data_IF_209844660067
#
_entry.id   IF_209844660067
#
_cell.length_a   1.000
_cell.length_b   1.000
_cell.length_c   1.000
_cell.angle_alpha   90.00
_cell.angle_beta   90.00
_cell.angle_gamma   90.00
#
_symmetry.space_group_name_H-M   'P 1'
#
loop_
_entity.id
_entity.type
_entity.pdbx_description
1 polymer ?
#
# COMPACT_ATOMS: atom_id res chain seq x y z
N UNK A 1 5.40 -5.97 30.93
CA UNK A 1 5.82 -6.86 31.13
C UNK A 1 5.77 -7.71 29.69
N UNK A 2 4.17 -7.40 29.04
CA UNK A 2 4.58 -7.74 27.95
C UNK A 2 5.22 -8.30 26.33
N UNK A 3 6.26 -7.37 26.83
CA UNK A 3 7.25 -6.82 25.67
C UNK A 3 7.93 -7.78 26.09
N UNK A 4 8.05 -7.95 27.43
CA UNK A 4 9.38 -8.88 28.00
C UNK A 4 9.04 -10.62 28.23
N UNK A 5 7.60 -10.60 28.03
CA UNK A 5 7.57 -12.16 27.97
C UNK A 5 7.07 -12.20 26.37
N UNK A 6 7.37 -11.63 25.31
CA UNK A 6 7.47 -11.84 23.37
C UNK A 6 9.13 -11.86 23.43
N UNK A 7 9.93 -11.06 24.21
CA UNK A 7 10.82 -11.38 23.78
C UNK A 7 11.69 -12.60 24.23
N UNK A 8 11.20 -13.24 25.66
CA UNK A 8 11.65 -14.48 26.04
C UNK A 8 10.97 -15.80 25.63
N UNK A 9 9.75 -15.37 24.65
CA UNK A 9 9.47 -16.57 24.02
C UNK A 9 9.95 -16.91 22.46
N UNK A 10 10.36 -15.81 22.08
CA UNK A 10 11.13 -15.74 20.93
C UNK A 10 12.81 -16.26 21.15
N UNK A 11 12.99 -16.07 21.98
CA UNK A 11 14.73 -16.22 22.50
C UNK A 11 14.89 -17.67 22.72
N UNK A 12 13.57 -18.10 23.29
CA UNK A 12 13.63 -20.00 23.56
C UNK A 12 13.58 -20.44 22.07
N UNK A 13 13.22 -19.99 21.17
CA UNK A 13 12.93 -20.96 19.83
C UNK A 13 14.40 -20.32 19.02
N UNK A 14 14.56 -18.91 18.81
CA UNK A 14 15.93 -18.80 18.27
C UNK A 14 17.52 -19.66 18.63
N UNK A 15 17.22 -19.57 20.25
CA UNK A 15 18.46 -20.72 21.04
C UNK A 15 18.38 -21.95 20.01
N UNK A 16 16.77 -22.48 19.58
CA UNK A 16 16.79 -23.77 18.76
C UNK A 16 17.13 -24.15 17.88
N UNK A 17 17.78 -22.84 17.33
CA UNK A 17 18.00 -22.83 15.54
C UNK A 17 17.10 -22.55 14.53
N UNK A 18 15.67 -22.07 15.21
CA UNK A 18 14.48 -21.97 14.85
C UNK A 18 14.41 -20.89 13.67
N UNK A 19 15.21 -19.53 13.82
CA UNK A 19 15.21 -18.84 12.48
C UNK A 19 16.11 -18.90 11.43
N UNK A 20 17.04 -20.50 11.70
CA UNK A 20 18.09 -21.12 10.73
C UNK A 20 17.60 -22.16 9.40
N UNK A 21 16.24 -22.57 10.88
CA UNK A 21 15.43 -23.51 10.13
C UNK A 21 14.26 -22.95 8.99
N UNK A 22 13.62 -21.82 9.76
CA UNK A 22 13.03 -20.99 8.41
C UNK A 22 13.47 -20.64 7.43
N UNK A 23 14.93 -19.91 7.41
CA UNK A 23 15.55 -19.64 6.37
C UNK A 23 15.61 -20.85 5.10
N UNK A 24 16.09 -21.88 5.90
CA UNK A 24 16.55 -23.49 5.13
C UNK A 24 14.77 -23.95 4.31
N UNK A 25 13.85 -23.49 5.25
CA UNK A 25 12.76 -24.37 4.68
C UNK A 25 12.25 -22.95 3.48
N UNK A 26 12.18 -21.84 3.63
CA UNK A 26 12.55 -20.87 2.52
C UNK A 26 12.94 -20.81 1.66
N UNK A 27 14.42 -21.25 1.61
CA UNK A 27 15.39 -22.17 0.78
C UNK A 27 15.02 -22.87 -0.24
N UNK A 28 14.28 -23.79 0.36
CA UNK A 28 13.69 -25.53 -0.16
C UNK A 28 12.28 -25.69 -0.64
N UNK A 29 11.53 -24.76 -0.32
CA UNK A 29 10.38 -24.55 -0.88
C UNK A 29 10.22 -24.29 -2.43
N UNK A 30 9.24 -25.60 -3.37
CA UNK A 30 9.16 -24.52 -4.70
C UNK A 30 8.86 -23.75 -5.37
N UNK A 31 8.17 -22.47 -4.13
CA UNK A 31 7.42 -21.56 -4.67
C UNK A 31 8.50 -20.42 -4.33
N UNK A 32 9.11 -20.98 -3.45
CA UNK A 32 10.52 -19.96 -2.83
C UNK A 32 11.82 -20.65 -3.24
N UNK A 33 11.91 -21.56 -4.68
CA UNK A 33 12.99 -21.85 -4.91
C UNK A 33 13.69 -20.70 -5.95
N UNK A 34 12.65 -19.70 -5.95
CA UNK A 34 13.21 -18.39 -6.13
C UNK A 34 13.34 -17.13 -5.46
N UNK A 35 13.59 -17.74 -3.80
CA UNK A 35 14.62 -17.05 -2.93
C UNK A 35 15.44 -17.43 -3.03
N UNK A 36 15.90 -18.71 -3.00
CA UNK A 36 17.17 -19.07 -2.71
C UNK A 36 18.14 -19.11 -3.95
N UNK A 37 18.00 -19.41 -4.96
CA UNK A 37 18.51 -18.71 -6.34
C UNK A 37 18.81 -17.37 -6.84
N UNK A 38 18.24 -16.39 -6.00
CA UNK A 38 18.50 -15.39 -6.58
C UNK A 38 17.10 -14.63 -7.67
N UNK A 39 15.87 -15.58 -7.56
CA UNK A 39 15.20 -15.04 -8.56
C UNK A 39 13.53 -14.54 -7.33
N UNK A 40 14.28 -14.45 -6.32
CA UNK A 40 12.58 -13.22 -5.90
C UNK A 40 11.83 -12.30 -6.60
N UNK A 41 12.97 -11.39 -7.90
CA UNK A 41 11.97 -11.26 -8.85
C UNK A 41 10.95 -11.64 -9.49
N UNK A 42 11.42 -13.28 -9.84
CA UNK A 42 10.30 -13.72 -10.26
C UNK A 42 9.32 -14.21 -9.55
N UNK A 43 9.08 -14.40 -8.29
CA UNK A 43 8.16 -14.53 -7.30
C UNK A 43 7.61 -13.54 -6.86
N UNK A 44 7.82 -12.35 -6.81
CA UNK A 44 7.12 -11.19 -6.76
C UNK A 44 6.13 -11.17 -8.27
N UNK A 45 6.49 -11.29 -9.86
CA UNK A 45 6.03 -11.42 -10.51
C UNK A 45 4.69 -12.51 -10.65
N UNK A 46 4.83 -13.43 -9.92
CA UNK A 46 3.68 -14.33 -9.46
C UNK A 46 2.67 -13.60 -8.64
N UNK A 47 3.26 -12.92 -7.90
CA UNK A 47 1.72 -12.13 -7.20
C UNK A 47 1.23 -11.01 -7.68
N UNK A 48 -0.69 -12.12 -7.56
CA UNK A 48 -1.73 -11.85 -8.60
C UNK A 48 -1.90 -10.04 -7.77
N UNK A 49 -2.93 -9.17 -8.78
CA UNK A 49 -3.16 -8.00 -8.53
C UNK A 49 -4.88 -8.16 -8.81
N UNK A 50 -6.30 -6.87 -8.41
CA UNK A 50 -6.71 -6.60 -8.31
C UNK A 50 -7.21 -6.81 -10.41
N UNK A 51 -7.60 -7.68 -11.04
CA UNK A 51 -7.58 -8.33 -12.23
C UNK A 51 -9.12 -8.58 -12.61
N UNK A 52 -9.50 -7.24 -13.26
CA UNK A 52 -10.72 -7.00 -13.70
C UNK A 52 -11.39 -7.82 -14.50
N UNK A 53 -11.28 -8.66 -14.93
CA UNK A 53 -11.45 -10.00 -15.99
C UNK A 53 -11.84 -11.32 -14.83
N UNK A 54 -11.26 -11.30 -13.85
CA UNK A 54 -11.35 -11.92 -12.54
C UNK A 54 -12.51 -11.53 -11.96
N UNK A 55 -12.75 -10.63 -11.91
CA UNK A 55 -13.76 -9.74 -10.74
C UNK A 55 -14.73 -10.10 -12.14
N UNK A 56 -15.02 -9.33 -12.77
CA UNK A 56 -16.31 -9.77 -13.86
C UNK A 56 -16.88 -11.25 -13.84
N UNK A 57 -15.91 -12.01 -14.14
CA UNK A 57 -15.71 -13.66 -13.85
C UNK A 57 -16.60 -14.08 -12.55
N UNK A 58 -16.09 -13.70 -11.67
CA UNK A 58 -16.57 -13.61 -10.14
C UNK A 58 -18.05 -12.86 -10.20
N UNK A 59 -18.19 -11.75 -10.50
CA UNK A 59 -19.60 -11.46 -10.27
C UNK A 59 -20.97 -11.98 -11.14
N UNK A 60 -20.28 -12.44 -12.37
CA UNK A 60 -21.27 -13.08 -13.38
C UNK A 60 -21.93 -15.00 -12.87
N UNK A 61 -20.53 -15.02 -12.38
CA UNK A 61 -20.87 -16.69 -11.51
C UNK A 61 -22.22 -16.53 -10.32
N UNK A 62 -21.19 -15.41 -9.09
CA UNK A 62 -22.26 -14.70 -7.96
C UNK A 62 -23.71 -14.48 -8.21
N UNK A 63 -24.20 -14.08 -9.68
CA UNK A 63 -25.21 -13.51 -10.01
C UNK A 63 -25.91 -14.80 -10.53
N UNK A 64 -25.53 -15.88 -11.07
CA UNK A 64 -26.15 -16.62 -11.41
C UNK A 64 -26.56 -17.60 -10.16
N UNK A 65 -26.01 -17.85 -9.30
CA UNK A 65 -25.97 -18.22 -7.54
C UNK A 65 -25.26 -19.77 -8.00
N UNK A 66 -23.97 -20.01 -8.50
CA UNK A 66 -23.48 -21.01 -8.51
C UNK A 66 -22.45 -20.96 -7.77
N UNK A 67 -22.06 -20.29 -6.84
CA UNK A 67 -20.94 -20.06 -5.70
C UNK A 67 -21.49 -20.13 -4.38
N UNK A 68 -21.44 -21.28 -4.02
CA UNK A 68 -21.28 -22.46 -2.91
C UNK A 68 -20.50 -21.67 -1.86
N UNK A 69 -20.91 -21.40 -0.58
CA UNK A 69 -19.69 -21.07 0.54
C UNK A 69 -18.26 -21.74 0.96
N UNK A 70 -18.62 -22.91 0.32
CA UNK A 70 -16.76 -23.41 -0.21
C UNK A 70 -16.47 -23.94 -1.55
N UNK A 71 -17.19 -23.03 -2.80
CA UNK A 71 -16.71 -23.53 -3.90
C UNK A 71 -16.06 -23.42 -4.97
N UNK A 72 -14.79 -23.27 -5.25
CA UNK A 72 -13.91 -23.39 -6.62
C UNK A 72 -13.93 -22.53 -7.41
N UNK A 73 -14.25 -20.94 -7.66
CA UNK A 73 -14.52 -19.72 -8.29
C UNK A 73 -12.68 -19.42 -8.37
N UNK A 74 -12.19 -18.82 -9.46
CA UNK A 74 -11.56 -17.98 -9.40
C UNK A 74 -11.52 -16.69 -8.97
N UNK A 75 -10.52 -16.78 -7.34
CA UNK A 75 -10.62 -15.55 -6.29
C UNK A 75 -10.21 -14.36 -6.86
N UNK A 76 -10.65 -13.38 -7.35
CA UNK A 76 -9.70 -11.95 -7.22
C UNK A 76 -8.72 -11.80 -6.26
N UNK A 77 -7.64 -12.06 -6.55
CA UNK A 77 -6.68 -12.09 -5.92
C UNK A 77 -6.44 -12.94 -4.53
N UNK A 78 -6.40 -13.88 -5.20
CA UNK A 78 -6.26 -15.42 -4.20
C UNK A 78 -5.37 -15.45 -2.84
N UNK A 79 -4.21 -14.47 -3.75
CA UNK A 79 -2.67 -14.94 -2.88
C UNK A 79 -2.67 -13.68 -1.97
N UNK A 80 -3.44 -12.17 -1.32
CA UNK A 80 -3.59 -11.82 -1.13
C UNK A 80 -3.12 -11.68 0.65
N UNK A 81 -3.61 -12.25 1.50
CA UNK A 81 -2.78 -12.83 2.79
C UNK A 81 -1.46 -13.08 2.64
N UNK A 82 -1.28 -14.19 2.15
CA UNK A 82 0.05 -14.54 1.61
C UNK A 82 1.33 -13.57 1.31
N UNK A 83 0.52 -12.79 0.09
CA UNK A 83 1.62 -11.57 -0.45
C UNK A 83 1.57 -10.67 0.87
N UNK A 84 0.66 -10.21 1.65
CA UNK A 84 0.75 -9.38 2.63
C UNK A 84 1.94 -10.09 3.92
N UNK A 85 2.08 -11.03 4.02
CA UNK A 85 2.81 -11.81 5.13
C UNK A 85 4.16 -11.75 4.62
N UNK A 86 4.06 -12.10 3.05
CA UNK A 86 5.61 -11.84 2.79
C UNK A 86 6.12 -10.43 2.96
N UNK A 87 5.22 -9.58 2.38
CA UNK A 87 6.25 -8.06 2.88
C UNK A 87 6.10 -7.96 4.41
N UNK A 88 5.15 -8.30 4.96
CA UNK A 88 5.24 -7.99 6.25
C UNK A 88 6.81 -8.90 6.95
N UNK A 89 7.02 -9.94 6.39
CA UNK A 89 8.19 -10.61 7.08
C UNK A 89 9.55 -9.64 6.48
N UNK A 90 9.34 -9.22 5.01
CA UNK A 90 10.52 -8.74 4.24
C UNK A 90 10.86 -7.20 5.40
N UNK A 91 9.51 -6.64 5.54
CA UNK A 91 9.59 -5.46 6.68
C UNK A 91 10.40 -5.60 7.88
N UNK A 92 9.97 -6.70 8.23
CA UNK A 92 10.68 -6.65 10.26
C UNK A 92 12.27 -7.65 10.52
N UNK A 93 12.50 -7.65 9.42
CA UNK A 93 14.26 -7.97 8.85
C UNK A 93 14.60 -6.53 8.95
N UNK A 94 14.19 -5.67 8.20
CA UNK A 94 14.76 -4.24 8.43
C UNK A 94 14.39 -3.29 9.36
N UNK A 95 13.53 -3.90 10.45
CA UNK A 95 13.01 -2.93 11.58
C UNK A 95 13.80 -2.49 12.15
N UNK A 96 13.88 -1.33 13.23
CA UNK A 96 14.76 -1.32 13.92
C UNK A 96 16.13 -0.68 13.28
N UNK A 97 16.12 -0.32 12.02
CA UNK A 97 17.43 0.60 11.04
C UNK A 97 18.03 -0.05 10.89
N UNK A 98 18.22 -1.74 10.20
CA UNK A 98 18.99 -2.53 10.28
C UNK A 98 19.42 -2.39 9.11
N UNK A 99 20.66 -1.65 9.37
CA UNK A 99 21.46 -1.19 7.92
C UNK A 99 22.19 -2.49 6.76
N UNK A 100 22.50 -3.25 7.51
CA UNK A 100 23.53 -4.49 7.24
C UNK A 100 22.11 -5.66 6.24
N UNK A 101 20.97 -5.70 6.58
CA UNK A 101 19.76 -6.45 6.11
C UNK A 101 19.61 -5.43 5.31
N UNK A 102 19.25 -4.13 5.21
CA UNK A 102 18.76 -3.20 4.01
C UNK A 102 19.77 -2.91 3.40
N UNK A 103 21.22 -3.26 3.05
CA UNK A 103 22.00 -3.26 2.22
C UNK A 103 21.93 -4.66 1.56
N UNK A 104 22.23 -5.56 2.32
CA UNK A 104 21.64 -6.91 1.60
C UNK A 104 20.85 -7.29 1.02
N UNK A 105 19.46 -6.77 1.61
CA UNK A 105 18.43 -6.47 0.22
C UNK A 105 18.13 -5.96 -1.02
N UNK A 106 19.75 -5.13 -1.02
CA UNK A 106 19.34 -4.06 -2.28
C UNK A 106 20.82 -5.21 -2.97
N UNK A 107 21.91 -5.66 -2.43
CA UNK A 107 23.41 -6.10 -3.16
C UNK A 107 23.49 -6.91 -2.15
N UNK A 108 23.93 -8.38 -2.62
CA UNK A 108 24.41 -9.68 -2.32
C UNK A 108 25.83 -10.24 -2.87
N UNK A 109 26.64 -9.15 -2.17
CA UNK A 109 28.24 -9.13 -2.55
C UNK A 109 28.18 -10.53 -2.16
N UNK A 110 29.28 -11.41 -3.30
CA UNK A 110 29.98 -12.51 -2.99
C UNK A 110 28.70 -13.69 -3.39
N UNK A 111 27.78 -13.81 -3.65
CA UNK A 111 26.67 -14.14 -4.63
C UNK A 111 26.89 -13.97 -6.07
N UNK A 112 27.25 -14.79 -6.75
CA UNK A 112 27.04 -15.26 -8.38
C UNK A 112 25.86 -14.18 -9.24
N UNK A 113 24.79 -14.31 -8.48
CA UNK A 113 23.97 -12.85 -9.17
C UNK A 113 23.23 -12.54 -7.81
N UNK A 114 23.34 -10.92 -8.19
CA UNK A 114 22.28 -10.03 -7.18
C UNK A 114 20.64 -9.64 -7.75
N UNK A 115 19.75 -10.04 -6.81
CA UNK A 115 18.47 -9.25 -6.91
C UNK A 115 18.44 -8.39 -6.23
N UNK A 116 18.22 -6.71 -6.73
CA UNK A 116 17.87 -5.84 -6.28
C UNK A 116 16.09 -6.15 -5.77
N UNK A 117 15.66 -6.22 -4.21
CA UNK A 117 14.77 -6.71 -3.72
C UNK A 117 13.53 -4.99 -3.65
N UNK A 118 14.67 -4.24 -3.32
CA UNK A 118 13.94 -2.83 -3.33
C UNK A 118 13.35 -2.32 -4.50
N UNK A 119 14.05 -2.77 -5.70
CA UNK A 119 13.55 -2.59 -6.97
C UNK A 119 12.54 -3.45 -7.15
N UNK A 120 12.44 -4.72 -7.12
CA UNK A 120 11.04 -5.54 -7.41
C UNK A 120 10.13 -5.09 -6.56
N UNK A 121 10.23 -4.50 -5.21
CA UNK A 121 8.68 -4.52 -4.36
C UNK A 121 8.46 -3.11 -5.29
N UNK A 122 8.87 -2.08 -5.64
CA UNK A 122 7.97 -1.15 -6.24
C UNK A 122 7.41 -1.54 -8.09
N UNK A 123 8.50 -2.33 -8.67
CA UNK A 123 7.63 -2.91 -9.67
C UNK A 123 6.74 -3.71 -9.24
N UNK A 124 6.53 -4.37 -7.92
CA UNK A 124 5.07 -5.06 -7.67
C UNK A 124 4.21 -3.54 -7.32
N UNK A 125 4.56 -2.49 -6.74
CA UNK A 125 3.91 -1.49 -6.25
C UNK A 125 3.35 -1.00 -7.95
N UNK A 126 3.89 -0.78 -8.50
CA UNK A 126 3.30 -0.18 -10.22
C UNK A 126 2.15 -0.96 -10.15
N UNK A 127 2.22 -2.46 -10.54
CA UNK A 127 1.11 -2.96 -11.17
C UNK A 127 0.35 -3.31 -10.34
N UNK A 128 -0.02 -3.13 -9.10
CA UNK A 128 -1.22 -2.69 -7.89
C UNK A 128 -1.60 -1.56 -8.07
N UNK A 129 -0.83 -0.29 -8.24
CA UNK A 129 -1.56 0.34 -8.64
C UNK A 129 -1.89 0.28 -10.04
N UNK A 130 -1.50 -0.17 -10.82
CA UNK A 130 -2.27 0.19 -12.65
C UNK A 130 -3.73 -0.59 -12.07
N UNK A 131 -3.63 -1.70 -11.81
CA UNK A 131 -4.71 -2.31 -11.66
C UNK A 131 -6.04 -1.84 -10.27
N UNK A 132 -5.53 -1.15 -9.36
CA UNK A 132 -6.80 -0.22 -8.30
C UNK A 132 -6.70 1.29 -9.64
N UNK A 133 -5.97 1.54 -10.60
CA UNK A 133 -6.58 2.23 -11.58
C UNK A 133 -7.62 2.12 -12.73
N UNK A 134 -7.38 0.88 -13.02
CA UNK A 134 -7.91 0.34 -14.14
C UNK A 134 -9.42 0.24 -13.13
N UNK A 135 -9.25 -0.57 -12.22
CA UNK A 135 -10.80 -0.72 -10.94
C UNK A 135 -11.85 0.47 -10.94
N UNK A 136 -10.97 1.72 -10.50
CA UNK A 136 -11.47 2.90 -10.23
C UNK A 136 -11.94 3.44 -11.91
N UNK A 137 -11.40 3.56 -13.11
CA UNK A 137 -12.24 3.80 -14.34
C UNK A 137 -13.47 2.70 -14.59
N UNK A 138 -13.42 1.28 -13.70
CA UNK A 138 -14.70 0.50 -14.24
C UNK A 138 -15.74 0.95 -13.91
N UNK A 139 -15.59 1.92 -12.14
CA UNK A 139 -16.86 2.02 -11.63
C UNK A 139 -17.10 3.64 -11.85
N UNK A 140 -15.91 4.66 -12.55
CA UNK A 140 -15.46 5.75 -12.76
C UNK A 140 -17.34 6.66 -13.71
N UNK A 141 -18.09 5.30 -14.22
CA UNK A 141 -19.51 5.67 -14.41
C UNK A 141 -20.67 5.25 -13.82
N UNK A 142 -20.23 4.90 -12.77
CA UNK A 142 -21.51 4.16 -11.78
C UNK A 142 -21.43 5.09 -10.21
N UNK A 143 -22.75 5.43 -9.97
CA UNK A 143 -22.90 6.21 -8.79
C UNK A 143 -22.12 5.79 -7.99
N UNK A 144 -22.20 4.65 -7.15
CA UNK A 144 -21.96 3.47 -6.42
C UNK A 144 -21.16 2.55 -6.80
N UNK A 145 -19.98 2.29 -5.60
CA UNK A 145 -19.44 0.81 -5.88
C UNK A 145 -19.96 -0.45 -5.14
N UNK A 146 -20.56 -1.17 -6.16
CA UNK A 146 -21.53 -2.45 -5.23
C UNK A 146 -20.65 -2.94 -4.34
N UNK A 147 -21.26 -3.73 -2.95
CA UNK A 147 -20.15 -4.48 -1.97
C UNK A 147 -19.19 -5.40 -2.87
N UNK A 148 -19.66 -5.77 -3.72
CA UNK A 148 -18.06 -6.98 -4.37
C UNK A 148 -17.10 -5.99 -4.64
N UNK A 149 -17.58 -5.11 -5.34
CA UNK A 149 -16.19 -3.88 -5.62
C UNK A 149 -15.95 -3.35 -4.38
N UNK A 150 -16.41 -3.03 -3.27
CA UNK A 150 -15.61 -2.67 -2.26
C UNK A 150 -15.03 -3.44 -1.83
N UNK A 151 -15.40 -4.89 -1.43
CA UNK A 151 -14.80 -5.73 -0.55
C UNK A 151 -13.31 -5.96 -1.18
N UNK A 152 -13.19 -5.94 -2.81
CA UNK A 152 -11.83 -6.70 -4.02
C UNK A 152 -11.33 -5.01 -3.79
N UNK A 153 -11.89 -3.82 -3.85
CA UNK A 153 -10.83 -2.38 -3.60
C UNK A 153 -10.26 -2.54 -2.14
N UNK A 154 -10.90 -3.03 -0.85
CA UNK A 154 -10.11 -3.07 0.42
C UNK A 154 -8.96 -4.23 0.30
N UNK A 155 -8.88 -4.93 -0.46
CA UNK A 155 -8.16 -6.80 -0.30
C UNK A 155 -6.71 -5.77 -1.07
N UNK A 156 -6.98 -5.22 -2.35
CA UNK A 156 -5.58 -4.52 -2.98
C UNK A 156 -5.09 -3.20 -2.14
N UNK A 157 -6.17 -1.98 -1.12
CA UNK A 157 -5.75 -1.22 -0.92
C UNK A 157 -4.74 -1.76 0.76
N UNK A 158 -5.67 -2.62 0.74
CA UNK A 158 -4.38 -3.61 2.19
C UNK A 158 -3.45 -4.10 1.78
N UNK A 159 -2.99 -4.69 0.65
CA UNK A 159 -1.97 -5.30 -0.19
C UNK A 159 -0.64 -4.09 -0.21
N UNK A 160 -1.51 -2.74 -1.12
CA UNK A 160 -1.10 -1.62 -0.95
C UNK A 160 -0.20 -1.18 -0.47
N UNK A 161 -0.80 -1.23 1.09
CA UNK A 161 -0.61 -0.50 2.28
C UNK A 161 0.55 -1.06 2.90
N UNK A 162 0.71 -2.73 3.23
CA UNK A 162 1.74 -3.25 3.47
C UNK A 162 2.84 -3.13 2.42
N UNK A 163 2.93 -2.60 1.19
CA UNK A 163 4.19 -2.44 0.36
C UNK A 163 4.60 -1.52 0.81
N UNK A 164 4.00 -0.22 1.17
CA UNK A 164 4.27 1.16 1.55
C UNK A 164 4.99 0.72 2.98
N UNK A 165 4.12 0.45 3.59
CA UNK A 165 5.25 0.03 5.31
C UNK A 165 6.35 -0.69 5.24
N UNK A 166 6.39 -1.44 4.14
CA UNK A 166 7.34 -2.42 3.57
C UNK A 166 8.75 -1.34 3.23
N UNK A 167 8.30 -0.91 2.39
CA UNK A 167 8.99 0.59 1.21
C UNK A 167 9.92 1.29 2.39
N UNK A 168 8.97 1.98 3.28
CA UNK A 168 8.92 2.73 4.50
C UNK A 168 10.54 2.39 5.39
N UNK A 169 10.47 1.08 6.01
CA UNK A 169 11.65 0.36 6.50
C UNK A 169 12.72 0.10 5.44
N UNK A 170 12.24 -0.03 4.59
CA UNK A 170 14.19 -0.61 3.53
C UNK A 170 14.60 1.26 3.57
N UNK A 171 14.35 2.52 4.18
CA UNK A 171 14.82 3.59 3.73
C UNK A 171 15.22 4.33 5.06
N UNK A 172 14.20 3.78 6.32
CA UNK A 172 14.40 4.75 7.49
C UNK A 172 15.67 4.29 8.16
N UNK A 173 16.35 5.38 8.97
CA UNK A 173 17.34 5.11 9.67
C UNK A 173 18.78 5.38 8.44
N UNK A 174 18.38 6.90 7.97
CA UNK A 174 18.47 6.97 7.02
C UNK A 174 19.52 5.63 5.82
N UNK A 175 19.19 5.25 5.05
CA UNK A 175 19.37 4.34 4.03
C UNK A 175 19.88 4.71 3.38
N UNK A 176 21.09 5.51 2.51
CA UNK A 176 21.24 6.68 1.50
C UNK A 176 21.00 5.62 0.00
N UNK A 177 21.65 4.57 0.48
CA UNK A 177 22.20 3.75 -0.78
C UNK A 177 20.60 2.99 -1.33
N UNK A 178 19.61 2.92 -0.49
CA UNK A 178 18.10 2.49 -0.65
C UNK A 178 17.43 3.57 -1.29
N UNK A 179 17.68 4.57 -0.50
CA UNK A 179 16.75 5.76 -1.16
C UNK A 179 17.43 6.32 -2.42
N UNK A 180 18.37 6.37 -3.00
CA UNK A 180 19.34 6.67 -4.47
C UNK A 180 18.52 5.22 -5.31
N UNK A 181 18.59 3.83 -4.88
CA UNK A 181 18.22 3.03 -5.58
C UNK A 181 16.32 3.41 -6.03
N UNK A 182 15.22 3.87 -5.23
CA UNK A 182 14.22 4.26 -5.58
C UNK A 182 14.21 5.44 -5.99
N UNK A 183 14.95 6.55 -5.63
CA UNK A 183 14.84 7.56 -6.67
C UNK A 183 15.49 7.27 -8.04
N UNK A 184 16.12 6.33 -8.74
CA UNK A 184 16.30 6.27 -10.02
C UNK A 184 15.59 4.98 -10.83
N UNK A 185 14.26 4.39 -9.38
CA UNK A 185 13.29 3.47 -9.96
C UNK A 185 12.20 3.86 -10.63
N UNK A 186 11.11 3.13 -11.11
CA UNK A 186 9.66 3.70 -10.94
C UNK A 186 9.01 3.74 -10.11
N UNK A 187 9.14 4.14 -9.16
CA UNK A 187 8.65 4.79 -7.72
C UNK A 187 8.01 5.86 -8.05
N UNK A 188 8.10 6.84 -8.98
CA UNK A 188 7.57 8.51 -9.11
C UNK A 188 6.34 8.17 -9.46
N UNK A 189 6.85 7.38 -10.94
CA UNK A 189 5.53 6.88 -11.82
C UNK A 189 4.42 6.06 -10.83
N UNK A 190 4.45 5.00 -10.09
CA UNK A 190 3.72 4.66 -9.15
C UNK A 190 2.68 5.79 -8.07
N UNK A 191 3.75 6.52 -7.25
CA UNK A 191 2.82 7.48 -6.54
C UNK A 191 2.13 8.38 -7.25
N UNK A 192 2.78 9.11 -8.61
CA UNK A 192 1.86 9.88 -10.17
C UNK A 192 0.38 9.12 -9.81
N UNK A 193 0.12 7.76 -10.03
CA UNK A 193 -1.16 7.26 -9.79
C UNK A 193 -1.61 6.86 -8.83
N UNK A 194 -1.04 6.87 -7.58
CA UNK A 194 -1.49 6.92 -6.55
C UNK A 194 -2.60 8.10 -6.02
N UNK A 195 -1.63 9.14 -6.38
CA UNK A 195 -2.18 10.72 -6.37
C UNK A 195 -3.78 10.77 -7.42
N UNK A 196 -3.76 10.13 -8.21
CA UNK A 196 -4.75 10.59 -9.32
C UNK A 196 -6.04 9.45 -8.62
N UNK A 197 -5.63 8.25 -8.07
CA UNK A 197 -6.75 7.92 -7.78
C UNK A 197 -7.23 8.10 -6.17
N UNK A 198 -6.32 8.72 -5.40
CA UNK A 198 -7.07 9.44 -4.14
C UNK A 198 -8.00 10.53 -4.34
N UNK A 199 -7.33 11.74 -5.35
CA UNK A 199 -7.70 12.97 -5.68
C UNK A 199 -9.31 12.69 -6.01
N UNK A 200 -9.69 11.59 -7.01
CA UNK A 200 -11.23 11.10 -7.48
C UNK A 200 -11.55 10.54 -6.54
N UNK A 201 -11.46 9.13 -6.22
CA UNK A 201 -12.20 8.37 -5.45
C UNK A 201 -12.72 9.02 -3.60
N UNK A 202 -11.77 10.07 -3.28
CA UNK A 202 -12.27 10.64 -1.95
C UNK A 202 -13.29 11.22 -2.57
N UNK A 203 -13.99 12.08 -3.33
CA UNK A 203 -14.44 12.81 -3.87
C UNK A 203 -16.10 11.97 -3.81
N UNK A 204 -15.05 11.05 -4.68
CA UNK A 204 -16.58 9.61 -4.79
C UNK A 204 -17.11 8.76 -3.65
N UNK A 205 -16.53 8.46 -2.99
CA UNK A 205 -17.04 7.26 -1.84
C UNK A 205 -17.61 8.35 -0.83
N UNK A 206 -17.25 10.31 -0.62
CA UNK A 206 -17.59 10.12 0.50
C UNK A 206 -18.90 10.86 -0.02
N UNK A 207 -19.64 10.49 -1.17
CA UNK A 207 -21.07 11.59 -1.37
C UNK A 207 -22.34 10.28 -1.04
N UNK A 208 -21.44 8.80 -0.56
CA UNK A 208 -22.92 8.06 0.19
C UNK A 208 -22.03 7.32 1.29
N UNK A 209 -22.75 7.70 2.15
CA UNK A 209 -22.61 6.56 3.88
C UNK A 209 -22.36 5.43 3.34
N UNK A 210 -22.66 4.73 2.85
CA UNK A 210 -22.21 3.00 2.48
C UNK A 210 -20.69 2.52 2.18
N UNK A 211 -20.26 3.95 1.82
CA UNK A 211 -18.70 3.96 1.26
C UNK A 211 -17.87 4.23 2.29
N UNK A 212 -18.47 4.69 2.99
CA UNK A 212 -17.37 5.36 4.12
C UNK A 212 -16.20 4.52 4.76
N UNK A 213 -16.54 3.42 5.24
CA UNK A 213 -15.30 2.29 5.26
C UNK A 213 -14.23 2.32 4.32
N UNK A 214 -14.80 2.21 3.04
CA UNK A 214 -13.86 1.94 2.05
C UNK A 214 -12.59 3.54 1.81
N UNK A 215 -13.75 4.56 1.79
CA UNK A 215 -12.95 6.07 2.02
C UNK A 215 -11.90 5.98 3.50
N UNK A 216 -12.47 5.62 4.29
CA UNK A 216 -11.27 5.72 5.27
C UNK A 216 -9.82 4.51 5.04
N UNK A 217 -10.15 3.31 4.64
CA UNK A 217 -9.04 2.38 3.94
C UNK A 217 -8.47 3.33 3.13
N UNK A 218 -8.96 3.94 2.35
CA UNK A 218 -8.33 4.74 1.05
C UNK A 218 -7.43 6.01 1.65
N UNK A 219 -7.80 6.54 2.84
CA UNK A 219 -7.38 7.51 3.37
C UNK A 219 -5.88 7.23 4.06
N UNK A 220 -6.40 6.12 5.04
CA UNK A 220 -4.77 5.39 5.70
C UNK A 220 -3.81 4.85 4.91
N UNK A 221 -4.18 4.12 3.46
CA UNK A 221 -3.71 4.13 2.44
C UNK A 221 -2.47 5.49 2.38
N UNK A 222 -3.39 6.99 1.82
CA UNK A 222 -2.63 7.84 1.63
C UNK A 222 -1.58 8.81 2.64
N UNK A 223 -2.03 8.53 4.14
CA UNK A 223 -1.62 8.75 5.21
C UNK A 223 -0.07 7.51 5.14
N UNK A 224 0.24 6.23 4.57
CA UNK A 224 0.97 5.46 4.33
C UNK A 224 2.10 5.82 3.40
N UNK A 225 0.98 6.41 2.36
CA UNK A 225 2.29 6.74 1.08
C UNK A 225 3.19 8.22 1.68
N UNK A 226 2.32 8.72 2.35
CA UNK A 226 3.12 9.91 2.29
C UNK A 226 4.21 9.85 3.68
N UNK A 227 4.34 9.11 4.55
CA UNK A 227 5.38 8.38 5.54
C UNK A 227 6.36 8.39 5.20
N UNK A 228 5.97 6.93 3.60
CA UNK A 228 7.69 6.81 2.77
C UNK A 228 7.98 8.17 2.48
N UNK A 229 6.96 8.75 1.69
CA UNK A 229 7.56 10.29 1.15
C UNK A 229 8.91 10.98 1.92
N UNK A 230 8.11 11.02 3.50
CA UNK A 230 8.91 11.60 4.33
C UNK A 230 10.56 10.60 4.73
N UNK A 231 10.07 9.56 4.55
CA UNK A 231 11.20 8.54 5.02
C UNK A 231 12.08 9.15 3.78
N UNK A 232 11.57 9.14 2.94
CA UNK A 232 12.59 9.53 1.47
C UNK A 232 13.67 11.21 1.68
N UNK A 233 13.21 11.77 2.30
CA UNK A 233 13.85 13.02 2.70
C UNK A 233 14.55 12.65 4.06
N UNK A 234 14.72 11.96 4.72
CA UNK A 234 15.61 11.64 5.85
C UNK A 234 16.92 11.71 5.59
N UNK A 235 17.32 12.52 5.91
CA UNK A 235 19.03 12.72 5.65
C UNK A 235 19.35 13.40 4.37
N UNK A 236 18.32 13.88 4.38
CA UNK A 236 18.97 14.44 2.39
C UNK A 236 19.19 15.74 3.01
N UNK A 237 20.51 16.71 1.50
CA UNK A 237 21.29 17.55 1.51
C UNK A 237 20.06 18.50 0.80
N UNK A 238 20.66 19.74 1.64
CA UNK A 238 19.89 20.95 0.36
C UNK A 238 20.37 21.44 -1.28
N UNK A 239 19.22 20.99 -1.74
CA UNK A 239 19.40 20.76 -3.55
C UNK A 239 19.85 19.36 -3.82
N UNK A 240 19.35 18.62 -3.09
CA UNK A 240 19.54 17.15 -3.46
C UNK A 240 18.51 16.38 -4.49
N UNK A 241 19.58 15.45 -5.43
CA UNK A 241 18.09 14.98 -6.77
C UNK A 241 16.79 14.29 -5.58
N UNK A 242 16.86 13.96 -4.72
CA UNK A 242 15.53 13.53 -4.34
C UNK A 242 14.79 14.19 -4.17
N UNK A 243 15.09 15.77 -3.52
CA UNK A 243 13.96 16.85 -2.91
C UNK A 243 13.91 17.46 -4.57
N UNK A 244 14.53 16.91 -5.37
CA UNK A 244 13.70 17.76 -6.78
C UNK A 244 13.06 17.27 -7.35
N UNK A 245 13.78 15.84 -7.66
CA UNK A 245 12.63 15.17 -8.50
C UNK A 245 10.80 14.74 -7.41
N UNK A 246 10.95 15.13 -6.03
CA UNK A 246 9.81 15.17 -5.25
C UNK A 246 8.63 16.48 -5.88
N UNK A 247 9.94 17.72 -6.18
CA UNK A 247 9.23 19.10 -6.56
C UNK A 247 8.52 18.71 -7.61
N UNK A 248 9.23 18.33 -8.95
CA UNK A 248 9.00 17.86 -10.30
C UNK A 248 7.73 16.34 -10.59
N UNK A 249 7.78 15.57 -9.43
CA UNK A 249 6.30 14.81 -9.54
C UNK A 249 5.41 15.56 -8.85
N UNK A 250 5.33 16.44 -7.92
CA UNK A 250 4.11 17.07 -7.41
C UNK A 250 3.74 18.31 -8.72
N UNK A 251 4.80 19.11 -8.97
CA UNK A 251 4.04 19.77 -10.38
C UNK A 251 3.35 18.70 -11.28
N UNK A 252 3.80 18.04 -11.82
CA UNK A 252 3.15 16.97 -12.86
C UNK A 252 1.79 16.18 -12.79
N UNK A 253 1.66 16.17 -10.93
CA UNK A 253 0.51 15.95 -10.47
C UNK A 253 -0.34 16.85 -10.01
N UNK A 254 -0.17 18.25 -10.23
CA UNK A 254 -0.65 19.91 -9.34
C UNK A 254 -2.02 20.11 -9.11
N UNK A 255 -2.53 19.72 -10.46
CA UNK A 255 -4.45 19.15 -10.06
C UNK A 255 -5.03 18.18 -9.41
N UNK A 256 -4.24 17.09 -8.75
CA UNK A 256 -4.50 15.77 -8.32
C UNK A 256 -4.27 16.43 -6.90
N UNK A 257 -3.18 17.16 -6.83
CA UNK A 257 -2.63 17.09 -4.84
C UNK A 257 -3.86 18.37 -4.82
N UNK A 258 -4.10 19.51 -5.53
CA UNK A 258 -5.11 20.95 -5.79
C UNK A 258 -6.21 20.23 -5.30
N UNK A 259 -6.85 18.90 -5.60
CA UNK A 259 -8.35 18.41 -5.43
C UNK A 259 -7.98 17.99 -3.82
N UNK A 260 -6.85 16.88 -3.60
CA UNK A 260 -6.76 16.47 -1.85
C UNK A 260 -6.89 17.14 -1.59
N UNK A 261 -5.97 18.73 -1.54
CA UNK A 261 -6.00 19.63 -0.10
C UNK A 261 -7.16 20.47 -0.16
N UNK A 262 -8.38 20.73 -1.65
CA UNK A 262 -9.85 21.47 -1.29
C UNK A 262 -10.40 20.18 -0.49
N UNK A 263 -10.52 18.71 -0.91
CA UNK A 263 -11.16 17.76 0.00
C UNK A 263 -11.15 18.01 1.46
N UNK A 264 -9.65 18.28 1.92
CA UNK A 264 -9.24 18.23 3.50
C UNK A 264 -9.71 19.65 3.60
N UNK A 265 -9.65 20.26 3.20
CA UNK A 265 -9.84 22.23 3.59
C UNK A 265 -11.27 22.73 3.72
N UNK A 266 -12.27 21.20 2.98
CA UNK A 266 -13.70 21.69 2.93
C UNK A 266 -14.23 21.37 4.32
N UNK A 267 -13.71 20.38 4.88
CA UNK A 267 -13.95 19.61 5.78
C UNK A 267 -13.37 20.07 7.33
N UNK A 268 -12.46 20.47 7.47
CA UNK A 268 -11.80 21.45 8.31
C UNK A 268 -12.51 22.95 8.63
N UNK A 269 -12.79 23.24 7.65
CA UNK A 269 -13.93 24.65 7.70
C UNK A 269 -15.06 24.48 8.04
N UNK A 270 -15.80 23.02 7.77
CA UNK A 270 -17.16 23.27 7.76
C UNK A 270 -17.10 22.81 9.48
N UNK A 271 -16.25 22.01 10.16
CA UNK A 271 -16.36 22.38 11.56
C UNK A 271 -16.18 23.60 12.37
N UNK A 272 -15.53 24.75 11.79
CA UNK A 272 -15.62 26.25 12.63
C UNK A 272 -17.01 26.91 11.78
N UNK A 273 -17.69 26.67 10.45
CA UNK A 273 -18.73 27.44 10.03
C UNK A 273 -19.91 26.88 10.65
N UNK A 274 -19.94 25.60 11.40
CA UNK A 274 -21.11 24.82 12.01
C UNK A 274 -21.12 25.15 13.15
N UNK A 275 -20.32 25.82 13.93
CA UNK A 275 -20.00 26.30 15.02
C UNK A 275 -20.12 27.83 15.59
N UNK A 276 -20.03 28.78 14.09
CA UNK A 276 -20.32 29.86 14.55
C UNK A 276 -21.59 30.98 14.57
N UNK A 277 -21.65 31.73 15.21
CA UNK A 277 -22.62 32.14 15.64
C UNK A 277 -23.38 32.96 14.41
N UNK A 278 -23.04 33.20 13.06
CA UNK A 278 -23.70 33.09 11.96
C UNK A 278 -24.54 32.30 11.20
N UNK A 279 -23.91 31.12 12.15
CA UNK A 279 -24.79 29.87 11.41
C UNK A 279 -25.73 29.44 12.22
N UNK A 280 -25.67 29.58 13.53
CA UNK A 280 -26.95 29.44 14.89
C UNK A 280 -28.14 30.66 14.29
N UNK A 281 -27.29 31.75 13.94
CA UNK A 281 -28.50 32.63 13.01
C UNK A 281 -29.41 32.59 12.33
N UNK A 282 -29.20 31.66 11.32
CA UNK A 282 -29.74 30.72 10.34
C UNK A 282 -30.21 29.18 10.35
N UNK A 283 -29.88 28.72 11.45
CA UNK A 283 -30.79 27.58 12.19
C UNK A 283 -31.28 28.10 13.30
N UNK A 284 -31.83 29.15 13.95
CA UNK A 284 -32.15 29.43 15.40
C UNK A 284 -32.88 28.10 16.08
N UNK A 285 -33.61 27.08 15.49
CA UNK A 285 -34.20 25.92 15.27
C UNK A 285 -32.95 24.83 15.72
N UNK A 286 -32.58 24.90 15.38
CA UNK A 286 -31.41 23.65 15.36
C UNK A 286 -31.79 22.61 14.76
N UNK A 287 -32.88 22.83 13.92
CA UNK A 287 -33.22 21.60 13.03
C UNK A 287 -32.54 20.70 11.99
N UNK A 288 -31.31 21.60 11.61
CA UNK A 288 -30.05 21.19 10.74
C UNK A 288 -29.80 20.12 11.66
N UNK A 289 -29.66 19.89 12.90
CA UNK A 289 -28.60 19.01 13.41
C UNK A 289 -29.26 17.17 13.21
N UNK A 290 -30.60 16.96 12.20
CA UNK A 290 -30.76 15.83 12.43
C UNK A 290 -30.61 14.90 11.12
N UNK A 291 -29.28 15.19 10.58
CA UNK A 291 -29.31 14.14 9.54
C UNK A 291 -27.87 13.39 9.89
#
# INVERSE_FOLDING_TARGET
MEKQKLLYQQARLHDRGAAEMVLQTISASKALWYISTGRLTGLFRSFSVLDLNAFERQNKAEGLGMVTEEGSGEKVMQDDEFTCDLFRFLQLLCEGHNSDFQNYLRTQTGNNTTVNIIISTVDYLLRVQESISDFYWYYSGKDVIDEQGQRNFSKAINVAKQVFNTLTEYIQGPCTGNQQSLAHSRLWDAVVGFLHVFAHMQMKLSQDSSQIELLKELMDLQKDMVVMLLSMLEGNVVNGTIGKQMVDMLVESSNNVEMILKFFDMFLKLKDLTSSDGFKEYDPDGKGKKL
#
